data_IF_823472863256
#
_entry.id   IF_823472863256
#
_cell.length_a   1.000
_cell.length_b   1.000
_cell.length_c   1.000
_cell.angle_alpha   90.00
_cell.angle_beta   90.00
_cell.angle_gamma   90.00
#
_symmetry.space_group_name_H-M   'P 1'
#
loop_
_entity.id
_entity.type
_entity.pdbx_description
1 polymer ?
#
# COMPACT_ATOMS: atom_id res chain seq x y z
N UNK A 1 -17.08 -13.44 -1.38
CA UNK A 1 -16.79 -12.58 0.19
C UNK A 1 -17.23 -11.39 -0.05
N UNK A 2 -17.71 -10.70 0.73
CA UNK A 2 -17.56 -9.74 1.32
C UNK A 2 -15.92 -9.20 1.86
N UNK A 3 -15.84 -7.79 1.98
CA UNK A 3 -15.01 -7.25 2.28
C UNK A 3 -15.76 -7.07 4.15
N UNK A 4 -14.39 -7.65 5.27
CA UNK A 4 -14.61 -7.15 6.28
C UNK A 4 -13.91 -6.70 6.71
N UNK A 5 -14.07 -5.40 7.09
CA UNK A 5 -12.71 -4.42 7.53
C UNK A 5 -12.03 -5.10 9.24
N UNK A 6 -12.60 -6.04 9.62
CA UNK A 6 -12.23 -6.42 10.80
C UNK A 6 -11.24 -7.68 10.60
N UNK A 7 -11.08 -7.62 9.53
CA UNK A 7 -10.02 -8.95 9.14
C UNK A 7 -9.04 -9.34 8.36
N UNK A 8 -7.81 -9.79 8.73
CA UNK A 8 -6.60 -9.69 7.49
C UNK A 8 -6.82 -10.30 6.73
N UNK A 9 -6.37 -10.33 5.92
CA UNK A 9 -6.63 -11.48 4.22
C UNK A 9 -4.84 -11.17 4.48
N UNK A 10 -4.75 -12.31 3.62
CA UNK A 10 -3.57 -13.05 3.01
C UNK A 10 -3.70 -13.47 1.52
N UNK A 11 -2.29 -13.63 0.63
CA UNK A 11 -2.62 -14.34 -0.19
C UNK A 11 -1.59 -13.77 -1.35
N UNK A 12 -1.76 -14.00 -2.53
CA UNK A 12 -1.00 -13.73 -3.69
C UNK A 12 -2.15 -12.43 -4.57
N UNK A 13 -1.98 -11.67 -5.70
CA UNK A 13 -2.95 -11.02 -5.91
C UNK A 13 -4.15 -11.72 -6.83
N UNK A 14 -5.06 -11.37 -6.66
CA UNK A 14 -6.61 -11.71 -6.91
C UNK A 14 -7.20 -12.93 -6.38
N UNK A 15 -6.40 -13.41 -5.47
CA UNK A 15 -6.61 -14.76 -4.63
C UNK A 15 -6.65 -13.93 -2.57
N UNK A 16 -6.57 -12.98 -2.61
CA UNK A 16 -6.32 -12.85 -1.34
C UNK A 16 -8.03 -13.80 -0.40
N UNK A 17 -7.50 -14.08 0.56
CA UNK A 17 -7.99 -15.01 1.26
C UNK A 17 -8.52 -13.96 3.03
N UNK A 18 -9.64 -14.40 3.27
CA UNK A 18 -9.68 -14.12 4.78
C UNK A 18 -8.89 -14.84 5.11
N UNK A 19 -7.77 -14.65 6.86
CA UNK A 19 -7.68 -15.34 7.38
C UNK A 19 -8.84 -15.99 8.49
N UNK A 20 -8.74 -16.61 8.80
CA UNK A 20 -9.61 -17.24 10.26
C UNK A 20 -9.56 -15.91 10.91
N UNK A 21 -10.13 -16.24 12.32
CA UNK A 21 -10.34 -15.34 13.34
C UNK A 21 -8.63 -15.65 14.06
N UNK A 22 -7.36 -15.13 14.51
CA UNK A 22 -6.55 -15.48 15.02
C UNK A 22 -6.66 -15.16 16.69
N UNK A 23 -6.28 -16.20 17.34
CA UNK A 23 -6.05 -15.70 19.27
C UNK A 23 -5.83 -14.77 18.76
N UNK A 24 -6.21 -13.92 20.09
CA UNK A 24 -6.19 -12.60 20.64
C UNK A 24 -4.40 -11.80 20.69
N UNK A 25 -3.67 -12.99 20.99
CA UNK A 25 -2.65 -12.86 20.47
C UNK A 25 -1.11 -11.94 19.73
N UNK A 26 -2.16 -12.07 18.59
CA UNK A 26 -1.76 -11.05 17.80
C UNK A 26 -0.61 -9.86 17.84
N UNK A 27 0.89 -10.56 17.53
CA UNK A 27 2.04 -9.24 17.70
C UNK A 27 2.34 -8.84 16.15
N UNK A 28 2.21 -7.20 16.49
CA UNK A 28 3.32 -6.67 15.44
C UNK A 28 4.48 -6.26 15.62
N UNK A 29 5.74 -6.32 15.53
CA UNK A 29 6.68 -5.84 15.80
C UNK A 29 7.56 -5.09 14.79
N UNK A 30 7.74 -3.82 15.36
CA UNK A 30 8.56 -2.98 14.64
C UNK A 30 9.85 -3.46 14.57
N UNK A 31 11.00 -4.08 13.44
CA UNK A 31 12.35 -4.40 13.49
C UNK A 31 12.77 -3.48 12.50
N UNK A 32 13.88 -3.08 13.10
CA UNK A 32 15.16 -2.13 12.47
C UNK A 32 15.51 -3.18 11.52
N UNK A 33 16.39 -2.52 10.31
CA UNK A 33 17.28 -3.35 10.06
C UNK A 33 18.35 -2.30 9.00
N UNK A 34 19.54 -3.44 8.94
CA UNK A 34 20.72 -2.20 8.48
C UNK A 34 22.19 -2.93 9.03
N UNK A 35 23.12 -2.07 8.92
CA UNK A 35 24.46 -2.88 9.69
C UNK A 35 24.93 -2.38 10.67
N UNK A 36 25.11 -3.54 11.46
CA UNK A 36 26.06 -3.33 12.65
C UNK A 36 27.64 -3.09 12.60
N UNK A 37 27.88 -2.19 13.07
CA UNK A 37 29.74 -2.31 12.98
C UNK A 37 30.29 -2.30 14.03
N UNK A 38 30.88 -3.02 14.20
CA UNK A 38 31.60 -3.06 15.91
C UNK A 38 32.95 -3.25 15.27
N UNK A 39 33.57 -1.68 16.43
CA UNK A 39 35.20 -1.00 15.92
C UNK A 39 35.93 -1.86 16.70
N UNK A 40 37.41 -2.20 16.71
CA UNK A 40 38.58 -2.45 17.57
C UNK A 40 38.42 -2.62 18.74
N UNK A 41 37.57 -1.76 19.53
CA UNK A 41 37.19 -1.40 21.17
C UNK A 41 36.29 -1.49 21.36
N UNK A 42 35.20 -2.70 20.75
CA UNK A 42 34.11 -2.75 20.69
C UNK A 42 32.77 -2.14 21.32
N UNK A 43 32.78 -1.10 20.74
CA UNK A 43 32.02 0.32 20.44
C UNK A 43 31.59 -0.36 19.18
N UNK A 44 29.93 -0.63 18.75
CA UNK A 44 28.49 -0.76 18.05
C UNK A 44 28.36 0.41 17.30
N UNK A 45 28.20 0.78 15.77
CA UNK A 45 27.30 1.21 15.51
C UNK A 45 26.57 1.10 14.56
N UNK A 46 25.81 1.34 14.43
CA UNK A 46 24.48 0.49 14.18
C UNK A 46 23.13 1.44 13.16
N UNK A 47 23.77 1.19 11.86
CA UNK A 47 23.35 2.05 10.67
C UNK A 47 21.76 1.81 10.24
N UNK A 48 21.09 2.64 10.72
CA UNK A 48 19.30 2.12 10.49
C UNK A 48 19.06 2.25 8.78
N UNK A 49 19.07 1.54 8.07
CA UNK A 49 18.75 1.42 6.59
C UNK A 49 17.12 1.50 6.51
N UNK A 50 16.47 1.28 7.66
CA UNK A 50 14.91 1.19 7.82
C UNK A 50 14.69 0.35 8.74
N UNK A 51 12.87 0.24 8.23
CA UNK A 51 12.34 -0.58 9.37
C UNK A 51 11.04 -1.24 8.78
N UNK A 52 10.70 -2.35 9.10
CA UNK A 52 10.15 -3.99 8.72
C UNK A 52 9.16 -4.39 9.96
N UNK A 53 8.57 -4.87 8.95
CA UNK A 53 7.15 -5.13 10.09
C UNK A 53 7.33 -6.20 10.56
N UNK A 54 7.30 -7.21 11.21
CA UNK A 54 7.24 -8.86 11.44
C UNK A 54 5.63 -8.81 12.06
N UNK A 55 4.72 -9.71 11.32
CA UNK A 55 3.64 -10.05 11.87
C UNK A 55 3.37 -11.12 12.68
N UNK A 56 2.96 -12.08 13.48
CA UNK A 56 2.98 -13.25 14.38
C UNK A 56 1.25 -13.38 14.62
N UNK A 57 0.58 -14.76 13.56
CA UNK A 57 -0.04 -14.94 14.24
C UNK A 57 -0.35 -16.28 14.65
N UNK A 58 -1.50 -16.24 15.97
CA UNK A 58 -1.73 -18.04 16.50
C UNK A 58 -3.36 -18.11 15.99
N UNK A 59 -3.48 -19.62 15.68
CA UNK A 59 -4.31 -19.58 15.41
C UNK A 59 -5.01 -21.18 16.13
N UNK A 60 -5.78 -21.43 17.25
CA UNK A 60 -5.84 -22.45 17.14
C UNK A 60 -7.32 -23.34 16.82
N UNK A 61 -7.03 -24.69 16.34
CA UNK A 61 -8.13 -25.45 16.07
C UNK A 61 -8.79 -25.32 14.80
N UNK A 62 -7.25 -25.04 13.68
CA UNK A 62 -7.70 -24.85 11.81
C UNK A 62 -8.24 -26.18 11.32
N UNK A 63 -9.04 -25.86 10.43
CA UNK A 63 -9.08 -26.72 9.40
C UNK A 63 -8.63 -27.48 8.80
N UNK A 64 -8.36 -28.53 8.17
CA UNK A 64 -7.42 -29.06 7.20
C UNK A 64 -7.06 -28.30 6.21
N UNK A 65 -7.63 -28.08 5.14
CA UNK A 65 -8.37 -27.24 3.94
C UNK A 65 -7.39 -25.43 4.61
N UNK A 66 -7.65 -25.41 5.68
CA UNK A 66 -7.06 -23.89 6.06
C UNK A 66 -5.48 -24.20 6.32
N UNK A 67 -5.52 -24.88 6.66
CA UNK A 67 -3.97 -25.80 7.47
C UNK A 67 -2.98 -25.60 5.88
N UNK A 68 -3.50 -26.69 5.04
CA UNK A 68 -3.05 -26.69 4.02
C UNK A 68 -2.59 -25.61 3.10
N UNK A 69 -3.94 -24.63 2.92
CA UNK A 69 -3.49 -23.65 2.23
C UNK A 69 -2.34 -22.49 2.84
N UNK A 70 -2.19 -22.55 4.08
CA UNK A 70 -1.29 -21.78 4.83
C UNK A 70 0.27 -22.44 4.52
N UNK A 71 0.36 -23.52 4.92
CA UNK A 71 1.50 -24.52 4.19
C UNK A 71 2.00 -24.94 3.28
N UNK A 72 0.87 -24.59 1.94
CA UNK A 72 1.39 -24.23 0.03
C UNK A 72 1.73 -23.19 -0.19
N UNK A 73 1.61 -22.06 0.51
CA UNK A 73 2.04 -20.19 1.04
C UNK A 73 3.62 -20.70 1.33
N UNK A 74 3.79 -21.40 2.18
CA UNK A 74 4.99 -21.80 3.58
C UNK A 74 5.98 -22.12 2.49
N UNK A 75 5.17 -23.55 1.53
CA UNK A 75 6.34 -24.12 0.96
C UNK A 75 6.21 -24.01 -0.68
N UNK A 76 5.89 -22.92 -0.60
CA UNK A 76 5.89 -22.04 -2.23
C UNK A 76 5.01 -23.10 -3.39
N UNK A 77 4.10 -23.76 -3.23
CA UNK A 77 3.25 -24.17 -3.54
C UNK A 77 2.55 -23.08 -4.85
N UNK A 78 2.05 -22.31 -3.93
CA UNK A 78 1.46 -20.99 -4.15
C UNK A 78 2.81 -20.05 -4.28
N UNK A 79 3.05 -19.64 -5.52
CA UNK A 79 3.88 -18.53 -5.74
C UNK A 79 3.86 -17.31 -5.05
N UNK A 80 4.79 -16.59 -4.84
CA UNK A 80 5.09 -15.38 -3.99
C UNK A 80 4.88 -14.16 -5.41
N UNK A 81 4.54 -12.88 -4.77
CA UNK A 81 4.90 -12.07 -4.11
C UNK A 81 2.95 -12.38 -3.18
N UNK A 82 3.09 -12.04 -1.92
CA UNK A 82 2.15 -12.40 -1.06
C UNK A 82 2.03 -10.88 -0.13
N UNK A 83 0.84 -10.80 -0.30
CA UNK A 83 0.39 -9.19 0.28
C UNK A 83 -0.80 -9.62 1.32
N UNK A 84 -0.56 -8.73 2.71
CA UNK A 84 -1.23 -8.84 3.88
C UNK A 84 -2.00 -7.80 3.62
N UNK A 85 -3.38 -7.74 4.05
CA UNK A 85 -4.06 -6.45 4.25
C UNK A 85 -4.34 -6.69 5.97
N UNK A 86 -4.17 -5.42 6.35
CA UNK A 86 -4.61 -5.18 7.89
C UNK A 86 -5.64 -4.60 8.07
N UNK A 87 -6.43 -5.02 9.45
CA UNK A 87 -7.58 -3.89 9.56
C UNK A 87 -7.28 -2.99 10.29
N UNK A 88 -5.92 -3.00 11.28
CA UNK A 88 -5.66 -1.80 11.69
C UNK A 88 -5.65 -0.64 11.21
N UNK A 89 -5.35 -0.22 10.00
CA UNK A 89 -5.35 0.86 9.18
C UNK A 89 -6.13 0.56 7.94
N UNK A 90 -6.66 2.17 7.48
CA UNK A 90 -7.37 2.16 6.10
C UNK A 90 -6.76 2.18 4.49
N UNK A 91 -5.55 3.23 5.34
CA UNK A 91 -4.48 3.57 3.94
C UNK A 91 -3.58 2.26 3.27
N UNK A 92 -4.35 1.69 2.09
CA UNK A 92 -3.39 0.60 1.40
C UNK A 92 -1.97 1.03 0.76
N UNK A 93 -1.64 2.27 0.71
CA UNK A 93 -0.75 3.08 0.11
C UNK A 93 0.25 2.61 1.20
N UNK A 94 1.43 3.17 0.80
CA UNK A 94 2.82 2.84 1.79
C UNK A 94 2.77 4.33 2.71
N UNK A 95 3.28 3.65 4.25
CA UNK A 95 3.52 5.31 4.86
C UNK A 95 4.30 6.29 4.18
N UNK A 96 5.11 6.15 3.36
CA UNK A 96 6.02 7.08 2.28
C UNK A 96 5.94 8.04 1.77
N UNK A 97 4.21 6.94 0.59
CA UNK A 97 3.36 7.72 -0.03
C UNK A 97 2.67 8.61 0.47
N UNK A 98 1.82 8.46 1.85
CA UNK A 98 0.32 8.49 2.53
C UNK A 98 1.37 10.11 3.00
N UNK A 99 2.27 10.13 3.92
CA UNK A 99 3.14 10.80 4.22
C UNK A 99 3.87 12.03 3.49
N UNK A 100 4.04 11.59 2.20
CA UNK A 100 4.76 12.47 1.77
C UNK A 100 6.82 12.63 1.96
N UNK A 101 6.80 11.24 2.14
CA UNK A 101 8.22 11.39 3.09
C UNK A 101 8.99 10.28 2.35
N UNK A 102 10.09 10.92 1.91
CA UNK A 102 10.90 9.87 1.78
C UNK A 102 12.21 9.07 2.41
N UNK A 103 12.05 8.15 2.84
CA UNK A 103 12.86 7.38 3.80
C UNK A 103 13.44 5.75 2.94
N UNK A 104 14.91 5.82 2.91
CA UNK A 104 15.65 4.99 2.58
C UNK A 104 15.77 4.67 1.16
N UNK A 105 16.60 3.65 0.44
CA UNK A 105 16.78 2.96 -0.63
C UNK A 105 15.92 2.10 -1.82
N UNK A 106 14.64 2.41 -1.30
CA UNK A 106 14.30 1.00 -2.12
C UNK A 106 12.64 1.67 -2.24
N UNK A 107 11.66 2.43 -1.73
CA UNK A 107 10.00 3.05 -1.47
C UNK A 107 10.27 4.37 -1.70
N UNK A 108 10.21 5.00 -3.00
CA UNK A 108 10.05 6.08 -3.42
C UNK A 108 9.24 6.87 -2.91
N UNK A 109 7.85 5.98 -2.15
CA UNK A 109 6.41 7.04 -1.97
C UNK A 109 5.79 7.71 -3.03
N UNK A 110 6.42 8.21 -4.08
CA UNK A 110 5.97 8.51 -5.12
C UNK A 110 6.73 8.67 -6.41
N UNK A 111 6.17 8.35 -7.63
CA UNK A 111 7.30 8.43 -8.79
C UNK A 111 6.72 9.21 -9.87
N UNK A 112 7.23 9.76 -10.05
CA UNK A 112 7.17 10.90 -11.35
C UNK A 112 8.24 10.45 -12.73
N UNK A 113 7.52 10.68 -13.86
CA UNK A 113 8.22 10.19 -15.19
C UNK A 113 7.75 11.05 -16.21
N UNK A 114 8.46 11.91 -16.85
CA UNK A 114 8.22 12.47 -17.16
C UNK A 114 8.03 13.67 -16.82
N UNK A 115 8.34 14.51 -15.10
CA UNK A 115 8.06 15.48 -14.47
C UNK A 115 9.28 15.81 -13.84
N UNK A 116 9.82 17.02 -13.56
CA UNK A 116 10.57 17.72 -12.30
C UNK A 116 9.35 17.45 -10.76
N UNK A 117 10.15 17.39 -9.91
CA UNK A 117 9.73 17.37 -8.61
C UNK A 117 10.07 18.14 -7.62
N UNK A 118 9.62 18.62 -6.06
CA UNK A 118 10.75 19.00 -5.29
C UNK A 118 9.43 19.06 -4.19
N UNK A 119 9.98 18.42 -3.01
CA UNK A 119 9.26 18.07 -1.58
C UNK A 119 9.15 19.23 -0.72
N UNK A 120 7.87 19.93 -0.12
CA UNK A 120 7.55 21.37 0.28
C UNK A 120 6.80 21.29 1.54
N UNK A 121 7.43 21.75 2.75
CA UNK A 121 6.59 22.14 3.98
C UNK A 121 5.26 22.85 3.70
N UNK A 122 4.17 22.67 3.05
CA UNK A 122 2.75 23.12 2.92
C UNK A 122 1.80 21.62 2.45
N UNK A 123 1.52 21.60 3.69
CA UNK A 123 0.41 20.51 3.90
C UNK A 123 -0.76 20.74 4.56
N UNK A 124 -2.17 20.31 4.22
CA UNK A 124 -3.52 20.49 4.22
C UNK A 124 -3.73 20.61 5.99
N UNK A 125 -3.65 21.76 6.42
CA UNK A 125 -3.90 22.06 7.51
C UNK A 125 -5.03 20.98 8.72
N UNK A 126 -6.08 20.46 7.95
CA UNK A 126 -6.74 19.61 8.47
C UNK A 126 -6.62 17.99 8.64
N UNK A 127 -5.49 17.45 8.14
CA UNK A 127 -5.14 16.27 7.95
C UNK A 127 -3.69 15.69 9.26
N UNK A 128 -5.18 14.92 9.66
CA UNK A 128 -3.80 14.17 10.81
C UNK A 128 -3.92 12.66 10.87
N UNK A 129 -2.99 12.20 11.09
CA UNK A 129 -1.37 12.23 11.53
C UNK A 129 -0.98 13.39 10.47
N UNK A 130 -0.22 14.49 10.69
CA UNK A 130 0.96 15.35 9.71
C UNK A 130 2.23 14.48 8.81
N UNK A 131 1.93 14.31 7.75
CA UNK A 131 2.80 14.15 6.72
C UNK A 131 3.41 15.84 6.70
N UNK A 132 4.73 16.54 7.32
CA UNK A 132 4.73 17.80 7.14
C UNK A 132 5.64 18.05 5.59
N UNK A 133 5.09 17.14 4.77
CA UNK A 133 5.67 17.34 3.35
C UNK A 133 4.53 17.02 2.52
N UNK A 134 4.64 17.82 0.94
CA UNK A 134 3.99 17.50 -0.12
C UNK A 134 4.93 17.25 -1.44
N UNK A 135 4.28 15.68 -2.03
CA UNK A 135 5.20 16.25 -3.44
C UNK A 135 4.34 17.49 -4.24
N UNK A 136 5.35 17.72 -4.65
CA UNK A 136 4.70 19.12 -5.26
C UNK A 136 5.46 19.31 -7.09
N UNK A 137 4.63 18.91 -8.43
CA UNK A 137 5.27 18.72 -9.54
C UNK A 137 5.99 20.31 -9.83
N UNK A 138 6.81 20.32 -10.56
CA UNK A 138 7.24 22.21 -10.60
C UNK A 138 7.35 22.08 -12.43
N UNK A 139 7.58 20.87 -12.77
CA UNK A 139 7.67 21.02 -14.49
C UNK A 139 6.98 19.97 -15.13
N UNK A 140 6.90 19.76 -15.72
CA UNK A 140 6.30 18.65 -16.94
C UNK A 140 6.72 18.83 -18.35
N UNK A 141 7.77 17.78 -18.86
CA UNK A 141 8.42 17.59 -20.08
C UNK A 141 7.55 17.80 -21.36
N UNK A 142 8.27 17.64 -22.68
CA UNK A 142 7.37 17.79 -23.64
C UNK A 142 6.03 16.61 -23.62
N UNK A 143 6.67 15.11 -23.49
CA UNK A 143 6.01 14.24 -22.71
C UNK A 143 4.92 14.17 -22.11
N UNK A 144 3.53 13.71 -21.61
CA UNK A 144 2.59 13.64 -21.23
C UNK A 144 3.73 13.00 -19.35
N UNK A 145 3.02 13.93 -18.43
CA UNK A 145 4.41 13.52 -16.92
C UNK A 145 3.01 12.46 -16.20
N UNK A 146 3.86 12.28 -15.54
CA UNK A 146 2.93 10.66 -14.94
C UNK A 146 3.30 10.72 -13.32
N UNK A 147 2.54 10.94 -12.43
CA UNK A 147 2.85 11.05 -11.13
C UNK A 147 2.19 9.46 -10.72
N UNK A 148 2.73 8.28 -10.05
CA UNK A 148 2.24 7.13 -9.48
C UNK A 148 2.62 6.99 -8.44
N UNK A 149 1.42 7.21 -7.26
CA UNK A 149 1.65 6.94 -5.66
C UNK A 149 2.16 5.51 -5.82
N UNK A 150 2.82 5.58 -4.37
CA UNK A 150 3.21 4.19 -4.81
C UNK A 150 4.65 3.25 -5.65
N UNK A 151 4.80 4.42 -6.58
CA UNK A 151 5.51 3.71 -8.03
C UNK A 151 4.81 2.53 -8.65
N UNK A 152 5.94 2.40 -9.61
CA UNK A 152 5.14 1.20 -11.10
C UNK A 152 5.42 0.03 -10.41
N UNK A 153 6.28 -0.35 -9.27
CA UNK A 153 6.64 -2.04 -8.34
C UNK A 153 5.40 -2.37 -7.71
N UNK A 154 4.99 -0.76 -6.89
CA UNK A 154 3.83 -1.64 -5.81
C UNK A 154 2.65 -1.72 -6.33
N UNK A 155 1.68 -2.93 -6.23
CA UNK A 155 0.54 -2.51 -6.84
C UNK A 155 -0.21 -3.08 -5.30
N UNK A 156 -1.62 -2.08 -5.49
CA UNK A 156 -2.65 -2.26 -4.46
C UNK A 156 -3.34 -3.53 -4.31
N UNK A 157 -2.96 -4.62 -3.54
CA UNK A 157 -4.23 -5.64 -3.86
C UNK A 157 -5.55 -5.44 -3.77
N UNK A 158 -6.57 -5.56 -4.56
CA UNK A 158 -8.13 -5.92 -4.56
C UNK A 158 -8.76 -6.99 -4.01
N UNK A 159 -10.26 -6.90 -3.57
CA UNK A 159 -10.64 -8.03 -3.69
C UNK A 159 -12.04 -7.49 -4.99
N UNK A 160 -12.61 -8.43 -5.85
CA UNK A 160 -13.50 -8.23 -6.62
C UNK A 160 -14.85 -8.04 -5.96
N UNK A 161 -15.65 -7.20 -6.56
CA UNK A 161 -16.80 -6.86 -6.25
C UNK A 161 -16.81 -5.62 -4.95
N UNK A 162 -15.41 -5.25 -4.65
CA UNK A 162 -15.72 -4.55 -3.52
C UNK A 162 -15.16 -3.00 -4.08
N UNK A 163 -16.06 -2.36 -3.43
CA UNK A 163 -15.81 -0.88 -3.88
C UNK A 163 -14.33 -0.09 -3.01
N UNK A 164 -13.60 0.54 -3.74
CA UNK A 164 -12.38 0.92 -3.34
C UNK A 164 -12.04 2.32 -3.83
N UNK A 165 -11.81 3.25 -2.74
CA UNK A 165 -11.69 4.60 -3.33
C UNK A 165 -10.45 5.06 -3.23
N UNK A 166 -9.64 5.86 -4.17
CA UNK A 166 -8.67 6.32 -4.06
C UNK A 166 -8.82 7.91 -3.23
N UNK A 167 -7.91 8.79 -2.81
CA UNK A 167 -7.92 10.12 -2.51
C UNK A 167 -6.61 10.66 -2.53
N UNK A 168 -7.04 12.15 -2.99
CA UNK A 168 -5.58 12.59 -2.59
C UNK A 168 -6.20 14.57 -2.35
N UNK A 169 -5.43 14.98 -1.50
CA UNK A 169 -5.75 16.66 -1.51
C UNK A 169 -4.87 17.06 -2.42
N UNK A 170 -5.36 18.15 -3.85
CA UNK A 170 -4.21 18.82 -4.80
C UNK A 170 -4.88 20.52 -4.16
N UNK A 171 -3.43 21.09 -4.58
CA UNK A 171 -3.08 22.45 -4.79
C UNK A 171 -2.53 22.73 -5.62
N UNK A 172 -2.93 23.65 -6.25
CA UNK A 172 -2.11 24.51 -7.41
C UNK A 172 -1.80 25.77 -7.23
N UNK A 173 -0.51 26.36 -7.87
CA UNK A 173 -0.22 27.73 -7.87
C UNK A 173 -1.40 28.71 -8.43
N UNK A 174 -1.91 28.30 -9.94
CA UNK A 174 -3.67 28.41 -10.37
C UNK A 174 -4.25 27.30 -11.03
N UNK A 175 -5.38 28.10 -11.06
CA UNK A 175 -6.35 26.79 -11.44
C UNK A 175 -6.41 25.68 -12.64
N UNK A 176 -5.87 24.78 -12.71
CA UNK A 176 -5.91 23.79 -14.01
C UNK A 176 -6.61 22.46 -13.20
N UNK A 177 -6.97 22.01 -15.02
CA UNK A 177 -7.33 20.42 -14.37
C UNK A 177 -6.35 19.54 -14.34
N UNK A 178 -6.39 18.04 -13.87
CA UNK A 178 -5.09 17.34 -13.87
C UNK A 178 -6.00 15.62 -13.77
N UNK A 179 -5.79 15.13 -14.76
CA UNK A 179 -6.63 13.60 -14.88
C UNK A 179 -6.04 12.53 -13.82
N UNK A 180 -6.80 12.14 -12.34
CA UNK A 180 -7.23 11.36 -11.97
C UNK A 180 -7.10 9.82 -12.52
N UNK A 181 -6.24 8.84 -12.62
CA UNK A 181 -6.93 7.02 -12.84
C UNK A 181 -6.45 6.16 -11.64
N UNK A 182 -7.21 5.13 -12.09
CA UNK A 182 -7.07 3.96 -11.45
C UNK A 182 -6.74 2.99 -12.51
N UNK A 183 -5.33 2.45 -13.05
CA UNK A 183 -5.00 1.33 -13.71
C UNK A 183 -5.44 -0.03 -12.70
N UNK A 184 -5.92 -0.89 -13.74
CA UNK A 184 -6.68 -2.36 -13.26
C UNK A 184 -5.40 -2.97 -13.72
N UNK A 185 -5.08 -3.95 -12.88
CA UNK A 185 -3.68 -5.01 -12.52
C UNK A 185 -4.35 -6.42 -12.41
N UNK A 186 -4.17 -7.12 -13.31
CA UNK A 186 -4.41 -8.55 -13.54
C UNK A 186 -3.83 -9.04 -12.54
N UNK A 187 -3.95 -10.87 -12.46
CA UNK A 187 -2.80 -11.87 -11.06
C UNK A 187 -1.90 -11.72 -11.81
N UNK A 188 -1.09 -11.32 -12.74
CA UNK A 188 -0.14 -11.41 -13.19
C UNK A 188 0.99 -10.35 -13.06
N UNK A 189 -0.06 -9.12 -12.58
CA UNK A 189 0.90 -8.27 -12.84
C UNK A 189 0.59 -7.22 -14.20
N UNK A 190 -0.02 -7.54 -15.17
CA UNK A 190 -0.12 -6.87 -16.69
C UNK A 190 -1.17 -5.93 -16.49
N UNK A 191 -1.28 -4.97 -16.68
CA UNK A 191 -2.23 -3.66 -16.93
C UNK A 191 -3.40 -4.55 -18.16
N UNK A 192 -4.89 -4.48 -17.24
CA UNK A 192 -6.01 -4.50 -18.10
C UNK A 192 -6.36 -3.00 -18.58
N UNK A 193 -6.96 -2.89 -19.79
CA UNK A 193 -7.15 -2.26 -20.60
C UNK A 193 -8.45 -1.31 -20.32
N UNK A 194 -8.92 -0.05 -20.31
CA UNK A 194 -9.93 0.19 -19.95
C UNK A 194 -9.93 0.95 -18.32
N UNK A 195 -9.02 1.74 -17.63
CA UNK A 195 -8.68 2.60 -16.45
C UNK A 195 -9.70 2.72 -16.38
N UNK A 196 -9.82 3.46 -14.68
CA UNK A 196 -11.03 4.31 -14.53
C UNK A 196 -10.27 6.10 -14.51
N UNK A 197 -10.97 7.18 -15.24
CA UNK A 197 -10.50 8.38 -15.47
C UNK A 197 -11.35 9.26 -14.38
N UNK A 198 -10.53 10.86 -14.27
CA UNK A 198 -11.61 11.34 -13.62
C UNK A 198 -10.56 12.36 -13.36
N UNK A 199 -11.56 14.11 -14.25
CA UNK A 199 -10.53 15.22 -14.32
C UNK A 199 -10.97 15.63 -12.39
N UNK A 200 -9.62 16.08 -11.89
CA UNK A 200 -9.89 16.98 -10.86
C UNK A 200 -9.51 18.52 -11.07
N UNK A 201 -10.88 19.50 -10.94
CA UNK A 201 -10.33 20.75 -11.13
C UNK A 201 -9.63 21.41 -9.77
N UNK A 202 -8.26 21.88 -10.11
CA UNK A 202 -7.66 21.98 -8.78
C UNK A 202 -7.85 23.35 -8.75
N UNK A 203 -7.93 24.07 -7.45
CA UNK A 203 -7.52 25.65 -7.08
C UNK A 203 -6.58 26.14 -6.18
N UNK A 204 -6.23 27.41 -5.80
CA UNK A 204 -5.01 27.89 -4.93
C UNK A 204 -5.29 27.28 -3.81
N UNK A 205 -6.13 26.56 -3.30
CA UNK A 205 -6.34 26.09 -1.88
C UNK A 205 -6.77 24.33 -2.29
N UNK A 206 -5.94 23.58 -1.09
CA UNK A 206 -6.32 22.39 -0.66
C UNK A 206 -7.76 21.86 -0.89
N UNK A 207 -7.98 20.90 -1.93
CA UNK A 207 -9.01 20.50 -2.21
C UNK A 207 -8.87 19.19 -2.30
N UNK A 208 -9.91 18.71 -1.88
CA UNK A 208 -10.09 16.58 -1.92
C UNK A 208 -10.08 16.04 -2.87
N UNK A 209 -9.91 15.62 -3.76
CA UNK A 209 -10.59 14.87 -4.71
C UNK A 209 -10.38 13.08 -4.54
N UNK A 210 -11.27 12.87 -5.03
CA UNK A 210 -12.11 10.94 -4.76
C UNK A 210 -11.88 10.42 -6.30
N UNK A 211 -11.81 9.43 -6.59
CA UNK A 211 -12.01 8.63 -7.07
C UNK A 211 -12.23 6.77 -7.08
N UNK A 212 -12.92 6.33 -7.03
CA UNK A 212 -13.98 5.53 -6.73
C UNK A 212 -14.47 4.37 -7.89
N UNK A 213 -14.14 2.61 -7.34
CA UNK A 213 -14.08 1.96 -8.63
C UNK A 213 -14.54 0.42 -8.07
N UNK A 214 -15.69 -0.35 -8.02
CA UNK A 214 -15.83 -1.14 -7.70
C UNK A 214 -14.90 -2.30 -8.70
N UNK A 215 -14.03 -3.25 -8.47
CA UNK A 215 -13.06 -4.24 -9.06
C UNK A 215 -14.05 -5.26 -9.95
N UNK A 216 -13.74 -5.70 -11.01
CA UNK A 216 -14.03 -6.79 -11.94
C UNK A 216 -13.64 -7.76 -11.39
N UNK A 217 -14.30 -9.40 -11.77
CA UNK A 217 -13.14 -10.50 -11.39
C UNK A 217 -11.83 -10.51 -12.01
N UNK A 218 -11.57 -10.36 -13.21
CA UNK A 218 -10.46 -10.06 -14.16
C UNK A 218 -9.38 -8.94 -12.97
N UNK A 219 -9.81 -7.84 -12.16
CA UNK A 219 -9.12 -7.24 -11.57
C UNK A 219 -8.15 -7.58 -10.39
N UNK A 220 -7.21 -7.93 -9.73
CA UNK A 220 -6.71 -8.55 -9.09
C UNK A 220 -5.56 -7.44 -7.65
N UNK A 221 -5.39 -6.31 -8.82
CA UNK A 221 -4.89 -4.93 -7.65
C UNK A 221 -5.60 -3.57 -8.49
N UNK A 222 -5.24 -2.96 -8.16
CA UNK A 222 -5.14 -0.98 -9.21
C UNK A 222 -3.43 -0.62 -8.60
N UNK A 223 -3.74 0.07 -9.34
CA UNK A 223 -2.43 1.19 -9.55
C UNK A 223 -2.95 3.22 -9.05
N UNK A 224 -2.88 3.59 -8.10
CA UNK A 224 -3.64 5.20 -9.03
C UNK A 224 -2.05 6.13 -9.45
N UNK A 225 -2.81 6.83 -9.72
CA UNK A 225 -1.81 7.62 -10.57
C UNK A 225 -2.69 9.02 -11.14
N UNK A 226 -1.64 10.00 -11.38
CA UNK A 226 -2.01 11.73 -12.40
C UNK A 226 -1.62 10.96 -13.50
N UNK A 227 -2.13 12.35 -14.41
CA UNK A 227 -2.01 12.34 -16.12
C UNK A 227 -1.94 13.89 -16.12
N UNK A 228 -0.59 14.48 -16.57
CA UNK A 228 -0.31 15.72 -16.81
C UNK A 228 -0.51 16.60 -18.63
N UNK A 229 -0.70 17.38 -18.80
CA UNK A 229 -0.45 17.82 -20.14
C UNK A 229 0.86 18.38 -20.52
N UNK A 230 1.77 17.91 -21.84
CA UNK A 230 2.75 18.60 -21.57
C UNK A 230 2.90 19.43 -21.96
N UNK A 231 4.33 19.82 -21.74
CA UNK A 231 5.11 21.03 -21.56
C UNK A 231 4.58 22.60 -21.16
N UNK A 232 4.51 21.88 -20.02
CA UNK A 232 4.06 23.20 -18.95
C UNK A 232 4.80 23.33 -17.61
N UNK A 233 4.55 24.54 -16.75
CA UNK A 233 5.32 24.97 -15.57
C UNK A 233 3.87 24.26 -14.92
N UNK A 234 4.01 22.95 -14.14
CA UNK A 234 3.13 22.43 -13.29
C UNK A 234 3.44 22.30 -11.70
N UNK A 235 3.37 23.61 -11.00
CA UNK A 235 3.00 23.55 -9.28
C UNK A 235 2.08 22.91 -8.94
N UNK A 236 1.74 21.84 -9.07
CA UNK A 236 0.52 21.53 -8.09
C UNK A 236 1.30 20.32 -7.18
N UNK A 237 0.74 20.95 -6.12
CA UNK A 237 1.06 19.94 -4.30
C UNK A 237 -0.03 18.88 -4.59
N UNK A 238 0.42 17.87 -4.22
CA UNK A 238 -0.35 16.39 -3.91
C UNK A 238 0.07 15.91 -1.64
N UNK A 239 -0.65 16.08 -1.68
CA UNK A 239 -1.15 15.24 -0.40
C UNK A 239 -1.70 14.57 0.30
N UNK A 240 -1.53 13.69 1.71
CA UNK A 240 -2.44 12.61 1.54
C UNK A 240 -3.14 11.81 0.84
N UNK A 241 -2.22 10.92 0.28
CA UNK A 241 -2.69 10.12 -0.40
C UNK A 241 -3.61 9.01 -0.09
N UNK A 242 -4.37 7.97 -0.62
CA UNK A 242 -4.96 7.17 0.27
C UNK A 242 -6.15 6.35 -0.85
N UNK A 243 -5.91 5.11 -0.15
CA UNK A 243 -6.68 3.90 -0.60
C UNK A 243 -7.05 3.22 -0.02
N UNK A 244 -8.45 3.14 -0.01
CA UNK A 244 -9.47 2.13 1.17
C UNK A 244 -10.51 1.58 -0.06
N UNK A 245 -11.01 0.56 0.96
CA UNK A 245 -12.35 -0.27 0.84
C UNK A 245 -13.49 0.97 1.39
N UNK A 246 -14.75 0.90 0.25
CA UNK A 246 -16.06 1.84 0.61
C UNK A 246 -15.92 2.73 -0.38
N UNK A 247 -16.91 3.02 -0.59
CA UNK A 247 -17.46 4.23 -1.68
C UNK A 247 -17.12 5.53 -1.52
N UNK A 248 -16.95 5.96 0.09
CA UNK A 248 -16.60 7.25 0.19
C UNK A 248 -15.27 7.33 0.55
N UNK A 249 -14.52 8.74 0.68
CA UNK A 249 -12.58 8.53 1.33
C UNK A 249 -13.20 9.31 2.26
N UNK A 250 -12.89 8.18 3.44
CA UNK A 250 -12.88 8.33 5.16
C UNK A 250 -11.19 9.54 5.27
N UNK A 251 -11.70 9.91 6.84
CA UNK A 251 -10.26 11.26 7.03
C UNK A 251 -9.20 10.30 6.60
N UNK A 252 -8.02 11.07 6.29
CA UNK A 252 -6.65 10.63 6.10
C UNK A 252 -6.02 10.33 6.89
N UNK A 253 -5.57 8.66 6.96
CA UNK A 253 -4.65 8.09 7.62
C UNK A 253 -3.85 8.09 6.87
N UNK A 254 -2.20 7.23 7.91
CA UNK A 254 -1.17 6.90 7.53
C UNK A 254 -1.43 5.30 6.44
N UNK A 255 -0.52 5.43 5.63
CA UNK A 255 -0.68 3.97 5.09
C UNK A 255 -0.41 3.07 5.77
N UNK A 256 -0.04 1.70 4.96
CA UNK A 256 0.22 0.74 5.82
C UNK A 256 -0.48 -0.59 5.89
N UNK A 257 -1.81 -0.50 5.58
CA UNK A 257 -3.00 -1.30 5.01
C UNK A 257 -2.46 -2.29 4.65
N UNK A 258 -1.94 -2.54 3.09
CA UNK A 258 -1.51 -3.19 2.35
C UNK A 258 0.14 -3.41 2.62
N UNK A 259 1.04 -4.51 3.05
CA UNK A 259 1.79 -4.87 2.29
C UNK A 259 2.39 -6.44 2.12
N UNK A 260 3.69 -6.35 1.68
CA UNK A 260 4.22 -7.36 0.49
C UNK A 260 4.91 -8.27 1.57
N UNK A 261 4.43 -9.23 1.79
CA UNK A 261 4.77 -10.30 3.06
C UNK A 261 5.71 -11.52 2.43
N UNK A 262 6.68 -12.09 3.15
CA UNK A 262 7.10 -12.92 3.34
C UNK A 262 6.63 -14.05 4.63
N UNK A 263 5.78 -15.54 4.34
CA UNK A 263 6.02 -16.70 5.20
C UNK A 263 7.48 -16.92 5.57
N UNK A 264 7.97 -16.63 6.85
CA UNK A 264 8.87 -16.61 7.55
C UNK A 264 9.37 -18.29 7.70
N UNK A 265 8.20 -18.11 9.13
CA UNK A 265 8.36 -19.32 9.99
C UNK A 265 6.61 -20.36 10.15
N UNK A 266 6.02 -21.44 9.84
CA UNK A 266 4.86 -21.75 10.28
C UNK A 266 5.28 -23.19 11.44
N UNK A 267 4.76 -23.25 12.28
CA UNK A 267 4.90 -24.32 13.31
C UNK A 267 3.52 -24.47 13.71
N UNK A 268 3.60 -26.09 14.14
CA UNK A 268 1.90 -26.21 14.58
C UNK A 268 2.03 -27.74 14.81
N UNK A 269 0.84 -28.16 15.78
CA UNK A 269 0.28 -28.99 16.56
C UNK A 269 -0.94 -29.61 16.49
N UNK A 270 -1.10 -30.67 16.44
CA UNK A 270 -2.45 -31.46 16.00
C UNK A 270 -2.87 -31.50 17.72
N UNK A 271 -3.64 -30.87 18.20
CA UNK A 271 -4.56 -31.08 19.65
C UNK A 271 -5.56 -31.93 19.27
N UNK A 272 -5.93 -32.02 18.35
CA UNK A 272 -7.07 -32.75 18.02
C UNK A 272 -7.59 -33.24 16.46
N UNK A 273 -7.03 -34.49 16.00
CA UNK A 273 -7.92 -34.63 14.39
C UNK A 273 -9.18 -34.16 14.33
N UNK A 274 -9.36 -33.69 13.15
CA UNK A 274 -8.52 -33.38 11.89
C UNK A 274 -8.27 -31.98 12.26
N UNK A 275 -7.88 -31.33 13.30
CA UNK A 275 -7.75 -29.73 13.74
C UNK A 275 -6.38 -29.58 14.02
N UNK A 276 -6.19 -28.36 13.43
CA UNK A 276 -4.40 -28.07 14.04
C UNK A 276 -4.17 -26.80 14.16
N UNK A 277 -3.56 -26.44 15.70
CA UNK A 277 -2.98 -25.29 16.00
C UNK A 277 -1.90 -24.77 15.25
N UNK A 278 -1.44 -23.74 15.01
CA UNK A 278 -0.93 -22.88 14.10
C UNK A 278 -0.18 -21.80 14.47
N UNK A 279 1.42 -21.50 14.25
CA UNK A 279 1.74 -20.64 14.63
C UNK A 279 2.24 -19.83 13.15
N UNK A 280 2.19 -18.81 12.83
CA UNK A 280 3.34 -18.12 11.47
C UNK A 280 3.04 -16.58 11.57
N UNK A 281 4.74 -16.63 11.41
CA UNK A 281 5.34 -15.35 11.32
C UNK A 281 5.68 -15.56 10.00
N UNK A 282 5.21 -13.88 9.32
CA UNK A 282 4.98 -12.99 8.21
C UNK A 282 6.44 -12.15 8.02
N UNK A 283 7.02 -12.08 7.72
CA UNK A 283 7.96 -10.52 7.13
C UNK A 283 7.45 -9.72 5.87
N UNK A 284 8.11 -8.60 6.40
CA UNK A 284 7.40 -7.09 5.24
C UNK A 284 8.53 -7.73 4.50
N UNK A 285 8.67 -7.41 3.19
CA UNK A 285 9.25 -7.76 1.91
C UNK A 285 10.06 -6.57 1.22
#
# INVERSE_FOLDING_TARGET
MPFDPGRWYLGWLGELRALPVPEPDLTTTEKRFGGVHESLNGARVVDITGFRTEYRFTFAYLSEPDYAWLRALYLRHIRGPHYLISPLRKNLLSPQCSTGYIHGVQDYGWQALSASYEYVLDYPSAVAPAGNRTFRITNVSTAPGYLIPDGSKKFIPVLPGEPVTFSVYLKADAARSITMHLEKIDKFGVPIAGGLTQTANVTTSWQRFALTHTPAADTAALRPGFVFPTAQTYNTAFAAPQVEYGNVATAAELGGASTKVLIDQITGTSPQYPLTDVAVTLLEA
#
